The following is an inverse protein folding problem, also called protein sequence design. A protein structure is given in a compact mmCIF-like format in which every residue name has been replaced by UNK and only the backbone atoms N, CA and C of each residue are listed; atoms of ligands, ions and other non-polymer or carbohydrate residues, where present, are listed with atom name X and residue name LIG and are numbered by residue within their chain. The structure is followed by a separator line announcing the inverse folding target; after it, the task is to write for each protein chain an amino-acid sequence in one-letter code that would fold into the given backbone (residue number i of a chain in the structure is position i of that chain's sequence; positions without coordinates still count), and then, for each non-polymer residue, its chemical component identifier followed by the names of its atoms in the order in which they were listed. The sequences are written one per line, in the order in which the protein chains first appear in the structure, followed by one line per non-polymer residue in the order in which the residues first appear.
data_IF_400604775516
#
_entry.id   IF_400604775516
#
_cell.length_a   1.000
_cell.length_b   1.000
_cell.length_c   1.000
_cell.angle_alpha   90.00
_cell.angle_beta   90.00
_cell.angle_gamma   90.00
#
_symmetry.space_group_name_H-M   'P 1'
#
loop_
_entity.id
_entity.type
_entity.pdbx_description
1 polymer ?
#
# COMPACT_ATOMS: atom_id res chain seq x y z
N UNK A 1 65.36 51.92 44.38
CA UNK A 1 64.70 51.16 43.61
C UNK A 1 63.18 51.13 43.09
N UNK A 2 62.38 51.31 42.46
CA UNK A 2 61.26 51.39 42.10
C UNK A 2 60.63 50.34 41.87
N UNK A 3 60.14 49.36 42.04
CA UNK A 3 59.05 48.22 42.12
C UNK A 3 57.63 49.18 41.99
N UNK A 4 57.23 48.93 40.09
CA UNK A 4 56.03 48.94 39.90
C UNK A 4 54.99 47.17 39.95
N UNK A 5 53.88 46.50 40.09
CA UNK A 5 53.03 45.94 39.53
C UNK A 5 51.58 45.99 40.14
N UNK A 6 50.59 46.67 39.37
CA UNK A 6 50.30 46.29 38.12
C UNK A 6 48.57 45.82 38.83
N UNK A 7 47.55 46.53 38.52
CA UNK A 7 46.75 46.04 38.74
C UNK A 7 45.83 45.25 37.78
N UNK A 8 45.15 43.77 38.33
CA UNK A 8 44.88 43.03 37.42
C UNK A 8 43.41 43.32 37.50
N UNK A 9 42.65 43.61 36.25
CA UNK A 9 41.18 43.68 35.99
C UNK A 9 40.23 42.21 36.01
N UNK A 10 39.17 41.80 36.92
CA UNK A 10 38.82 41.05 36.66
C UNK A 10 37.49 41.28 35.83
N UNK A 11 37.26 41.20 34.42
CA UNK A 11 36.24 40.82 33.49
C UNK A 11 35.42 39.52 33.61
N UNK A 12 34.44 39.74 34.56
CA UNK A 12 33.63 38.73 34.29
C UNK A 12 32.51 38.63 32.85
N UNK A 13 32.96 37.72 32.13
CA UNK A 13 32.27 37.50 30.80
C UNK A 13 30.95 36.23 30.96
N UNK A 14 30.17 37.57 30.55
CA UNK A 14 28.49 36.78 30.20
C UNK A 14 28.30 36.41 29.73
N UNK A 15 28.63 34.40 29.54
CA UNK A 15 27.95 33.37 28.44
C UNK A 15 26.28 33.80 28.43
N UNK A 16 25.85 34.25 27.13
CA UNK A 16 24.72 33.70 26.91
C UNK A 16 24.63 32.07 26.38
N UNK A 17 23.71 31.53 27.39
CA UNK A 17 23.41 30.13 26.65
C UNK A 17 22.13 30.02 26.08
N UNK A 18 22.73 29.65 24.97
CA UNK A 18 21.59 29.26 23.71
C UNK A 18 21.04 27.98 23.97
N UNK A 19 19.11 28.04 24.10
CA UNK A 19 18.86 26.68 24.28
C UNK A 19 19.38 25.42 23.00
N UNK A 20 20.07 24.63 23.69
CA UNK A 20 19.77 23.07 22.64
C UNK A 20 17.88 23.38 22.15
N UNK A 21 17.73 23.45 21.07
CA UNK A 21 15.99 22.76 20.82
C UNK A 21 17.06 21.45 20.16
N UNK A 22 16.53 20.47 20.97
CA UNK A 22 16.33 19.26 20.70
C UNK A 22 15.09 18.72 19.99
N UNK A 23 15.48 19.17 18.37
CA UNK A 23 14.08 18.81 17.33
C UNK A 23 14.02 16.89 18.05
N UNK A 24 12.90 16.56 18.35
CA UNK A 24 12.57 15.13 17.95
C UNK A 24 12.38 15.20 16.63
N UNK A 25 13.54 14.64 15.79
CA UNK A 25 13.20 14.36 14.63
C UNK A 25 12.01 13.61 14.04
N UNK A 26 10.76 14.27 13.64
CA UNK A 26 9.80 13.43 13.59
C UNK A 26 10.08 13.12 12.17
N UNK A 27 9.75 11.58 11.70
CA UNK A 27 10.46 11.12 10.57
C UNK A 27 9.24 11.59 9.40
N UNK A 28 9.28 12.34 9.39
CA UNK A 28 8.48 13.22 7.98
C UNK A 28 8.71 14.74 7.47
N UNK A 29 9.99 15.07 7.99
CA UNK A 29 10.62 16.16 7.25
C UNK A 29 11.27 15.67 5.56
N UNK A 30 10.74 16.53 5.01
CA UNK A 30 10.79 17.10 3.81
C UNK A 30 12.00 17.42 3.32
N UNK A 31 12.69 18.20 3.92
CA UNK A 31 13.98 18.93 3.97
C UNK A 31 15.22 18.25 3.77
N UNK A 32 15.01 17.35 4.46
CA UNK A 32 16.47 16.34 4.20
C UNK A 32 16.18 15.24 3.49
N UNK A 33 15.26 15.38 2.26
CA UNK A 33 14.93 14.11 1.46
C UNK A 33 16.17 15.04 -0.01
N UNK A 34 16.38 13.35 -0.67
CA UNK A 34 17.56 14.08 -2.17
C UNK A 34 16.51 14.50 -3.38
N UNK A 35 16.92 15.40 -3.58
CA UNK A 35 15.89 16.04 -4.57
C UNK A 35 15.99 15.73 -5.80
N UNK A 36 14.98 14.84 -6.28
CA UNK A 36 14.83 14.21 -7.52
C UNK A 36 14.26 15.08 -8.72
N UNK A 37 14.45 15.39 -9.75
CA UNK A 37 13.67 16.30 -10.83
C UNK A 37 12.38 15.70 -10.97
N UNK A 38 11.92 16.92 -11.62
CA UNK A 38 10.25 16.49 -11.67
C UNK A 38 9.67 15.97 -13.18
N UNK A 39 10.85 15.61 -14.12
CA UNK A 39 11.07 14.79 -15.74
C UNK A 39 11.22 13.73 -15.12
N UNK A 40 11.91 13.23 -13.78
CA UNK A 40 12.63 11.69 -13.56
C UNK A 40 11.44 11.35 -12.85
N UNK A 41 10.67 12.02 -11.88
CA UNK A 41 9.90 11.28 -11.31
C UNK A 41 8.05 10.93 -12.00
N UNK A 42 8.12 11.95 -13.11
CA UNK A 42 6.93 11.79 -14.12
C UNK A 42 7.55 10.30 -15.32
N UNK A 43 8.99 10.14 -15.13
CA UNK A 43 8.90 8.91 -16.25
C UNK A 43 9.05 7.54 -15.56
N UNK A 44 8.76 7.69 -14.17
CA UNK A 44 8.33 6.13 -13.76
C UNK A 44 7.41 5.51 -13.85
N UNK A 45 7.64 4.24 -13.35
CA UNK A 45 6.76 3.22 -14.12
C UNK A 45 5.87 3.07 -12.99
N UNK A 46 4.65 4.04 -12.32
CA UNK A 46 4.31 3.67 -10.93
C UNK A 46 3.49 2.93 -11.15
N UNK A 47 3.07 2.29 -10.25
CA UNK A 47 2.36 0.86 -10.14
C UNK A 47 1.36 1.02 -9.20
N UNK A 48 0.19 0.82 -9.46
CA UNK A 48 -1.01 0.91 -8.43
C UNK A 48 -1.28 -0.20 -7.71
N UNK A 49 -1.31 0.52 -6.20
CA UNK A 49 -1.65 -0.59 -5.21
C UNK A 49 -2.85 -0.13 -4.93
N UNK A 50 -4.27 -1.37 -4.34
CA UNK A 50 -5.05 -1.22 -3.87
C UNK A 50 -5.51 -1.75 -2.47
N UNK A 51 -5.25 -0.81 -1.31
CA UNK A 51 -5.41 -1.89 -0.05
C UNK A 51 -6.82 -2.26 0.03
N UNK A 52 -7.00 -3.16 0.73
CA UNK A 52 -5.59 -4.34 1.97
C UNK A 52 -4.64 -5.05 0.71
N UNK A 53 -3.60 -4.75 0.31
CA UNK A 53 -2.58 -5.25 -0.50
C UNK A 53 -1.36 -5.91 0.33
N UNK A 54 -0.61 -6.88 0.21
CA UNK A 54 0.62 -7.55 0.82
C UNK A 54 1.59 -8.08 -0.47
N UNK A 55 2.51 -7.43 -1.12
CA UNK A 55 3.33 -7.75 -2.11
C UNK A 55 5.21 -8.13 -1.61
N UNK A 56 5.41 -9.05 -2.63
CA UNK A 56 6.80 -9.44 -2.46
C UNK A 56 7.46 -8.47 -3.67
N UNK A 57 8.84 -7.78 -3.41
CA UNK A 57 8.74 -7.43 -5.13
C UNK A 57 10.90 -7.82 -4.96
N UNK A 58 11.46 -8.29 -5.95
CA UNK A 58 12.65 -8.32 -6.37
C UNK A 58 12.97 -7.09 -6.65
N UNK A 59 14.22 -6.20 -6.56
CA UNK A 59 14.73 -5.11 -6.60
C UNK A 59 16.11 -5.34 -7.18
N UNK A 60 16.22 -5.52 -8.65
CA UNK A 60 17.51 -6.46 -9.23
C UNK A 60 17.45 -5.34 -10.66
N UNK A 61 18.77 -5.40 -11.35
CA UNK A 61 18.73 -4.60 -12.70
C UNK A 61 18.11 -4.60 -13.70
N UNK A 62 17.04 -5.33 -13.84
CA UNK A 62 15.85 -5.38 -14.62
C UNK A 62 14.83 -4.55 -13.78
N UNK A 63 14.50 -4.36 -12.51
CA UNK A 63 13.95 -3.46 -11.87
C UNK A 63 13.71 -1.50 -12.19
N UNK A 64 12.87 -0.79 -12.13
CA UNK A 64 13.46 1.04 -12.47
C UNK A 64 14.87 1.30 -11.67
N UNK A 65 15.40 1.90 -12.70
CA UNK A 65 16.79 2.42 -11.53
C UNK A 65 16.99 3.89 -11.69
N UNK A 66 17.37 4.77 -10.83
CA UNK A 66 17.30 5.91 -10.63
C UNK A 66 18.59 6.04 -10.09
N UNK A 67 19.81 7.21 -10.69
CA UNK A 67 21.28 7.02 -10.50
C UNK A 67 20.89 8.45 -10.41
N UNK A 68 20.15 9.84 -9.62
CA UNK A 68 20.27 11.03 -9.83
C UNK A 68 20.64 11.70 -7.93
N UNK A 69 21.81 12.68 -8.22
CA UNK A 69 21.98 13.09 -6.83
C UNK A 69 22.98 12.18 -6.00
N UNK A 70 22.12 11.68 -4.53
CA UNK A 70 22.68 10.33 -3.57
C UNK A 70 21.61 8.97 -3.94
N UNK A 71 21.11 9.27 -4.77
CA UNK A 71 19.65 8.06 -5.17
C UNK A 71 20.85 7.00 -6.63
N UNK A 72 21.16 6.04 -5.58
CA UNK A 72 21.26 4.68 -6.66
C UNK A 72 20.94 3.50 -6.62
N UNK A 73 20.42 2.94 -7.87
CA UNK A 73 19.94 1.38 -7.33
C UNK A 73 18.78 1.37 -8.33
N UNK A 74 18.23 0.05 -7.91
CA UNK A 74 17.18 0.11 -8.03
C UNK A 74 16.09 0.30 -7.47
N UNK A 75 14.88 0.76 -7.89
CA UNK A 75 13.73 2.05 -7.13
C UNK A 75 11.96 1.09 -7.18
N UNK A 76 11.40 1.05 -6.43
CA UNK A 76 9.66 0.93 -6.60
C UNK A 76 9.43 1.80 -6.34
N UNK A 77 8.11 2.01 -7.23
CA UNK A 77 7.37 3.37 -7.69
C UNK A 77 6.16 2.63 -7.79
N UNK A 78 5.20 3.49 -6.32
CA UNK A 78 3.79 3.01 -6.33
C UNK A 78 2.76 4.19 -5.97
N UNK A 79 1.72 4.16 -7.04
CA UNK A 79 0.64 4.87 -6.21
C UNK A 79 -0.21 4.42 -5.43
N UNK A 80 -0.75 4.93 -4.21
CA UNK A 80 -1.79 4.54 -3.29
C UNK A 80 -3.28 5.17 -3.60
N UNK A 81 -4.56 5.03 -3.53
CA UNK A 81 -5.81 5.31 -3.14
C UNK A 81 -5.88 6.41 -1.93
N UNK A 82 -5.89 7.86 -1.98
CA UNK A 82 -5.97 8.80 -0.74
C UNK A 82 -7.15 9.20 -0.86
N UNK A 83 -8.12 8.65 -1.13
CA UNK A 83 -9.79 8.72 -1.05
C UNK A 83 -10.33 8.05 0.45
N UNK A 84 -9.44 6.71 0.61
CA UNK A 84 -9.54 5.76 1.80
C UNK A 84 -9.48 5.76 3.08
N UNK A 85 -9.09 7.10 3.75
CA UNK A 85 -8.82 7.47 4.75
C UNK A 85 -7.09 7.45 5.14
N UNK A 86 -6.69 7.06 6.39
CA UNK A 86 -5.67 6.85 6.64
C UNK A 86 -5.33 5.45 6.01
N UNK A 87 -3.35 5.77 5.65
CA UNK A 87 -2.99 4.88 5.34
C UNK A 87 -2.23 4.39 6.25
N UNK A 88 -1.53 2.63 6.54
CA UNK A 88 -0.72 2.19 7.35
C UNK A 88 0.14 1.63 6.25
N UNK A 89 1.11 1.53 6.04
CA UNK A 89 2.00 0.87 4.94
C UNK A 89 3.54 0.34 5.60
N UNK A 90 3.52 -0.81 5.78
CA UNK A 90 4.58 -1.81 6.68
C UNK A 90 5.60 -2.08 5.37
N UNK A 91 6.59 -1.40 5.24
CA UNK A 91 7.91 -1.76 4.34
C UNK A 91 9.21 -2.73 5.37
N UNK A 92 9.00 -3.95 4.81
CA UNK A 92 10.19 -4.77 5.48
C UNK A 92 11.47 -5.30 4.26
N UNK A 93 12.19 -5.10 4.16
CA UNK A 93 13.69 -5.21 3.58
C UNK A 93 14.17 -6.76 3.87
N UNK A 94 14.31 -7.57 2.82
CA UNK A 94 14.48 -8.75 3.55
C UNK A 94 16.04 -9.26 3.14
N UNK A 95 16.92 -9.47 4.35
CA UNK A 95 18.25 -9.75 4.26
C UNK A 95 18.11 -11.21 3.66
N UNK A 96 19.34 -11.26 2.67
CA UNK A 96 19.79 -12.36 1.92
C UNK A 96 21.28 -12.73 1.74
N UNK A 97 21.95 -13.76 2.35
CA UNK A 97 23.33 -14.07 2.10
C UNK A 97 24.52 -12.14 2.55
N UNK A 98 24.09 -12.19 3.64
CA UNK A 98 24.67 -11.05 4.10
C UNK A 98 24.47 -9.67 3.21
N UNK A 99 23.68 -9.88 2.90
CA UNK A 99 23.19 -8.58 1.72
C UNK A 99 21.84 -7.91 1.98
N UNK A 100 21.65 -6.70 2.19
CA UNK A 100 20.49 -6.02 2.59
C UNK A 100 20.24 -5.66 1.63
N UNK A 101 19.08 -4.33 1.35
CA UNK A 101 18.58 -3.59 0.42
C UNK A 101 18.34 -2.50 1.97
N UNK A 102 18.98 -1.33 1.86
CA UNK A 102 18.90 -0.12 2.75
C UNK A 102 17.15 0.80 2.18
N UNK A 103 16.38 0.97 2.51
CA UNK A 103 15.39 1.53 2.19
C UNK A 103 15.44 3.00 2.87
N UNK A 104 15.00 3.83 1.55
CA UNK A 104 14.76 5.59 1.80
C UNK A 104 13.39 5.68 1.27
N UNK A 105 12.31 6.12 1.54
CA UNK A 105 10.92 6.70 1.43
C UNK A 105 10.76 7.60 1.14
N UNK A 106 10.46 8.14 0.13
CA UNK A 106 9.92 9.47 -0.71
C UNK A 106 8.39 8.81 -0.75
N UNK A 107 7.44 9.84 -0.09
CA UNK A 107 6.17 10.03 -0.06
C UNK A 107 5.72 11.32 -1.01
N UNK A 108 5.09 11.60 -2.13
CA UNK A 108 4.70 12.72 -2.60
C UNK A 108 3.41 12.50 -2.66
N UNK A 109 2.55 13.98 -3.12
CA UNK A 109 1.46 14.26 -3.30
C UNK A 109 0.83 13.88 -4.70
N UNK A 110 -0.22 14.06 -4.73
CA UNK A 110 -0.89 13.94 -6.66
C UNK A 110 -0.22 15.26 -7.44
N UNK A 111 0.61 15.78 -7.26
CA UNK A 111 0.97 16.86 -7.86
C UNK A 111 2.44 16.30 -8.24
N UNK A 112 2.97 15.26 -7.74
CA UNK A 112 4.63 14.17 -7.28
C UNK A 112 5.66 15.69 -6.62
N UNK A 113 4.76 15.95 -5.52
CA UNK A 113 5.85 17.12 -4.50
C UNK A 113 5.59 16.30 -3.31
N UNK A 114 7.33 16.83 -2.78
CA UNK A 114 7.64 16.11 -1.52
C UNK A 114 6.46 16.40 -0.55
N UNK A 115 6.21 14.96 -0.05
CA UNK A 115 4.81 15.57 0.84
C UNK A 115 5.64 14.71 2.77
N UNK A 116 6.18 13.77 2.36
CA UNK A 116 7.14 13.12 3.77
C UNK A 116 8.41 11.98 3.06
N UNK A 117 9.45 12.32 4.46
CA UNK A 117 10.33 11.31 3.56
C UNK A 117 10.65 10.47 4.78
N UNK A 118 10.98 8.98 5.14
CA UNK A 118 11.57 8.48 5.52
C UNK A 118 12.98 7.88 5.22
N UNK A 119 14.21 8.34 5.84
CA UNK A 119 15.54 7.72 5.91
C UNK A 119 15.56 6.29 6.24
N UNK A 120 16.88 5.89 5.86
CA UNK A 120 16.71 4.31 6.09
C UNK A 120 17.24 4.26 7.29
N UNK A 121 17.55 5.04 8.53
CA UNK A 121 17.45 5.04 9.39
C UNK A 121 16.44 5.13 10.47
N UNK A 122 14.91 5.20 9.86
CA UNK A 122 13.71 4.78 10.06
C UNK A 122 12.91 3.61 10.41
N UNK A 123 14.11 2.04 9.65
CA UNK A 123 13.69 1.27 9.24
C UNK A 123 14.83 0.28 10.38
N UNK A 124 14.52 0.58 11.67
CA UNK A 124 15.59 -0.61 12.06
C UNK A 124 15.33 -2.32 12.05
N UNK A 125 16.57 -2.68 11.98
CA UNK A 125 17.13 -4.19 12.11
C UNK A 125 16.05 -5.25 12.90
N UNK A 126 15.58 -5.65 12.27
CA UNK A 126 14.52 -6.92 12.88
C UNK A 126 15.04 -7.95 13.17
N UNK A 127 15.29 -8.58 14.32
CA UNK A 127 15.69 -10.67 14.09
C UNK A 127 14.61 -11.27 13.44
N UNK A 128 15.29 -12.78 13.15
CA UNK A 128 14.20 -13.49 12.73
C UNK A 128 13.29 -13.86 13.84
N UNK A 129 12.17 -13.93 13.17
CA UNK A 129 10.84 -14.87 14.29
C UNK A 129 10.31 -16.26 13.69
N UNK A 130 9.78 -16.91 14.29
CA UNK A 130 8.98 -18.00 13.77
C UNK A 130 8.45 -18.06 12.00
N UNK A 131 8.31 -17.18 11.95
CA UNK A 131 7.69 -17.00 10.31
C UNK A 131 8.14 -15.57 9.34
N UNK A 132 9.28 -15.36 10.00
CA UNK A 132 10.02 -13.73 9.66
C UNK A 132 11.35 -14.26 9.52
N UNK A 133 12.33 -13.50 8.11
CA UNK A 133 13.69 -13.69 8.29
C UNK A 133 14.39 -12.36 9.02
N UNK A 134 15.51 -12.14 8.72
CA UNK A 134 16.06 -10.92 9.14
C UNK A 134 15.70 -9.59 7.94
N UNK A 135 15.64 -8.39 8.70
CA UNK A 135 14.86 -7.62 8.01
C UNK A 135 15.28 -6.34 8.48
N UNK A 136 15.23 -4.97 7.54
CA UNK A 136 14.77 -3.46 7.88
C UNK A 136 13.65 -3.81 7.95
N UNK A 137 12.76 -3.22 8.64
CA UNK A 137 11.40 -2.38 8.53
C UNK A 137 10.80 -1.49 9.79
N UNK A 138 10.18 -1.14 8.78
CA UNK A 138 8.95 0.49 9.49
C UNK A 138 7.78 0.23 8.84
N UNK A 139 7.05 1.14 9.58
CA UNK A 139 5.98 1.14 9.29
C UNK A 139 5.57 3.05 9.07
N UNK A 140 4.85 3.11 7.77
CA UNK A 140 4.92 4.81 7.97
C UNK A 140 3.10 4.63 8.16
N UNK A 141 2.69 5.41 9.10
CA UNK A 141 0.76 6.22 8.85
C UNK A 141 1.14 7.06 8.09
N UNK A 142 0.28 7.36 7.04
CA UNK A 142 0.12 8.36 6.03
C UNK A 142 -1.46 8.68 6.17
N UNK A 143 -1.87 9.81 6.30
CA UNK A 143 -3.22 10.33 6.59
C UNK A 143 -2.83 11.45 4.85
N UNK A 144 -3.59 11.30 3.97
CA UNK A 144 -3.52 12.16 2.83
C UNK A 144 -4.66 13.31 3.17
N UNK A 145 -4.25 14.56 2.44
CA UNK A 145 -5.23 15.72 2.79
C UNK A 145 -6.37 15.34 1.63
N UNK A 146 -7.11 16.00 2.99
CA UNK A 146 -8.81 16.25 2.21
C UNK A 146 -8.93 16.90 0.98
N UNK A 147 -9.20 15.88 -0.29
CA UNK A 147 -9.83 15.92 -1.48
C UNK A 147 -8.70 15.10 -2.33
N UNK A 148 -7.68 14.93 -1.55
CA UNK A 148 -6.65 13.70 -2.41
C UNK A 148 -7.32 12.47 -3.25
N UNK A 149 -7.00 12.21 -4.32
CA UNK A 149 -7.44 11.20 -4.49
C UNK A 149 -6.28 9.90 -4.90
N UNK A 150 -5.17 10.50 -4.97
CA UNK A 150 -3.82 9.54 -5.08
C UNK A 150 -2.77 10.03 -3.99
N UNK A 151 -1.81 8.92 -3.48
CA UNK A 151 -0.38 9.54 -2.93
C UNK A 151 0.45 8.65 -4.32
N UNK A 152 1.69 8.91 -4.00
CA UNK A 152 2.85 8.44 -4.36
C UNK A 152 3.83 7.81 -3.36
N UNK A 153 4.24 6.70 -3.50
CA UNK A 153 5.46 6.08 -2.49
C UNK A 153 6.30 5.34 -3.69
N UNK A 154 7.23 6.34 -3.36
CA UNK A 154 9.05 5.85 -4.02
C UNK A 154 9.84 5.07 -3.16
N UNK A 155 10.20 4.15 -3.32
CA UNK A 155 11.28 2.89 -2.52
C UNK A 155 12.71 3.33 -3.29
N UNK A 156 13.65 3.60 -2.72
CA UNK A 156 14.57 3.56 -3.00
C UNK A 156 15.99 3.38 -2.33
N UNK A 157 17.26 3.44 -2.40
CA UNK A 157 18.40 3.71 -1.39
C UNK A 157 19.66 4.66 -2.04
N UNK A 158 20.07 5.11 -1.24
CA UNK A 158 21.17 6.54 -1.15
C UNK A 158 22.88 5.82 -1.15
N UNK A 159 23.41 6.57 -2.03
CA UNK A 159 25.01 6.29 -1.61
C UNK A 159 25.77 6.17 -0.27
N UNK A 160 25.06 6.80 0.28
CA UNK A 160 25.18 7.09 2.15
C UNK A 160 24.91 5.75 2.64
N UNK A 161 23.90 5.13 2.23
CA UNK A 161 23.35 4.48 2.89
C UNK A 161 23.51 3.23 2.18
N UNK A 162 24.33 2.85 1.25
CA UNK A 162 25.19 2.24 0.57
C UNK A 162 26.78 1.86 1.30
N UNK A 163 27.04 2.93 1.75
CA UNK A 163 28.36 2.66 2.65
C UNK A 163 28.12 1.99 3.80
N UNK A 164 27.02 1.86 4.40
CA UNK A 164 26.92 1.00 5.80
C UNK A 164 26.56 -0.34 5.78
N UNK A 165 26.45 -0.66 6.91
CA UNK A 165 26.35 -2.21 6.65
C UNK A 165 25.42 -2.16 8.37
N UNK A 166 24.24 -3.15 8.08
CA UNK A 166 23.82 -3.71 9.96
C UNK A 166 24.68 -4.99 10.25
N UNK A 167 24.55 -4.85 11.55
CA UNK A 167 24.56 -6.10 12.22
C UNK A 167 23.30 -6.89 12.63
N UNK A 168 23.45 -8.46 11.81
CA UNK A 168 22.65 -9.33 12.02
C UNK A 168 22.33 -10.28 13.08
N UNK A 169 21.43 -10.66 13.84
CA UNK A 169 21.24 -11.74 14.82
C UNK A 169 22.14 -13.29 14.43
N UNK A 170 23.48 -13.53 15.05
CA UNK A 170 23.60 -14.88 14.63
C UNK A 170 22.80 -15.88 15.24
N UNK A 171 22.33 -16.81 13.67
CA UNK A 171 21.09 -17.46 13.93
C UNK A 171 21.66 -18.93 15.11
N UNK A 172 22.66 -19.06 15.41
CA UNK A 172 22.98 -19.75 16.74
C UNK A 172 22.37 -19.10 18.28
N UNK A 173 22.40 -17.85 18.08
CA UNK A 173 22.02 -16.80 19.18
C UNK A 173 20.63 -17.07 19.10
N UNK A 174 20.30 -16.64 17.86
CA UNK A 174 18.71 -16.73 17.66
C UNK A 174 17.85 -17.79 18.69
N UNK A 175 18.54 -19.20 17.75
CA UNK A 175 18.18 -20.41 17.92
C UNK A 175 17.69 -20.55 19.91
N UNK A 176 19.61 -20.89 20.27
CA UNK A 176 19.28 -20.51 21.64
C UNK A 176 18.73 -19.59 22.61
N UNK A 177 18.46 -18.46 22.25
CA UNK A 177 17.50 -17.35 22.74
C UNK A 177 15.55 -18.14 22.55
N UNK A 178 15.39 -19.07 21.42
CA UNK A 178 14.15 -19.36 21.65
C UNK A 178 14.01 -20.63 22.13
N UNK A 179 14.84 -21.50 22.52
CA UNK A 179 14.69 -23.03 23.07
C UNK A 179 15.31 -22.80 24.27
N UNK A 180 15.08 -21.37 25.15
CA UNK A 180 15.94 -20.85 26.43
C UNK A 180 17.26 -21.65 26.72
N UNK A 181 18.10 -21.63 25.96
CA UNK A 181 19.34 -22.48 26.33
C UNK A 181 20.25 -20.84 26.45
N UNK A 182 21.62 -21.26 27.53
CA UNK A 182 22.44 -20.04 26.93
C UNK A 182 22.67 -19.33 25.97
N UNK A 183 22.82 -18.29 25.45
CA UNK A 183 23.88 -17.72 24.32
C UNK A 183 25.00 -17.83 24.22
N UNK A 184 25.42 -18.67 22.56
CA UNK A 184 26.92 -18.70 22.73
C UNK A 184 27.07 -17.19 22.51
N UNK A 185 28.40 -17.35 23.14
CA UNK A 185 29.35 -15.96 22.91
C UNK A 185 30.37 -16.15 21.35
N UNK A 186 29.16 -15.98 20.15
CA UNK A 186 30.24 -16.06 18.95
C UNK A 186 29.81 -14.61 18.10
N UNK A 187 30.83 -14.07 17.36
CA UNK A 187 30.47 -12.75 16.81
C UNK A 187 28.75 -13.05 15.91
N UNK A 188 28.10 -11.73 15.67
CA UNK A 188 26.95 -11.55 15.12
C UNK A 188 27.23 -11.15 13.13
N UNK A 189 27.03 -11.89 12.32
CA UNK A 189 27.44 -11.64 10.91
C UNK A 189 26.77 -9.94 10.78
N UNK A 190 27.97 -9.91 9.79
CA UNK A 190 27.56 -8.27 9.58
C UNK A 190 27.02 -8.45 7.85
N UNK A 191 25.59 -7.87 7.53
CA UNK A 191 25.10 -7.76 6.34
C UNK A 191 25.55 -6.51 5.57
N UNK A 192 26.11 -6.50 4.43
CA UNK A 192 26.67 -5.31 3.45
C UNK A 192 25.48 -4.52 2.94
N UNK A 193 24.99 -3.15 2.84
CA UNK A 193 23.98 -2.53 2.02
C UNK A 193 24.64 -2.40 0.53
N UNK A 194 22.99 -3.06 -0.28
CA UNK A 194 23.19 -3.34 -1.77
C UNK A 194 21.91 -2.43 -2.42
N UNK A 195 22.41 -2.10 -3.28
CA UNK A 195 21.44 -1.44 -4.16
C UNK A 195 20.40 -2.43 -5.18
N UNK A 196 20.62 -3.69 -4.40
CA UNK A 196 19.18 -4.45 -5.05
C UNK A 196 19.46 -5.68 -3.86
N UNK A 197 18.02 -5.93 -4.11
CA UNK A 197 17.47 -6.73 -2.71
C UNK A 197 15.93 -7.38 -2.91
N UNK A 198 15.21 -7.96 -1.91
CA UNK A 198 14.19 -8.45 -1.75
C UNK A 198 13.07 -7.21 -0.81
N UNK A 199 12.10 -6.51 -1.14
CA UNK A 199 11.42 -5.77 -0.05
C UNK A 199 9.60 -6.25 -0.26
N UNK A 200 9.40 -6.07 0.99
CA UNK A 200 8.04 -6.80 1.50
C UNK A 200 7.21 -5.27 1.20
N UNK A 201 6.15 -5.13 0.63
CA UNK A 201 5.20 -4.09 1.29
C UNK A 201 3.86 -4.67 1.29
N UNK A 202 3.20 -4.13 2.91
CA UNK A 202 2.23 -4.24 3.21
C UNK A 202 1.24 -2.86 3.39
N UNK A 203 -0.12 -2.83 2.48
CA UNK A 203 -0.56 -1.88 2.64
C UNK A 203 -1.86 -2.63 3.26
N UNK A 204 -2.42 -0.86 4.17
CA UNK A 204 -3.76 -1.01 4.49
C UNK A 204 -4.42 0.33 4.85
N UNK A 205 -5.89 0.38 4.82
CA UNK A 205 -6.40 1.39 4.43
C UNK A 205 -7.15 1.31 6.17
N UNK A 206 -7.32 2.40 6.93
CA UNK A 206 -8.49 2.84 8.10
C UNK A 206 -9.63 3.11 7.10
N UNK A 207 -10.41 2.11 6.34
CA UNK A 207 -11.81 2.27 6.25
C UNK A 207 -12.22 2.19 7.39
N UNK A 208 -12.94 3.05 7.94
CA UNK A 208 -13.78 3.53 8.44
C UNK A 208 -14.90 1.34 8.93
N UNK A 209 -14.40 1.40 10.33
CA UNK A 209 -14.94 -0.20 10.37
C UNK A 209 -16.29 -0.23 9.97
N UNK A 210 -16.53 -0.86 9.31
CA UNK A 210 -18.21 -1.30 8.55
C UNK A 210 -19.03 -0.96 9.86
N UNK A 211 -19.68 0.05 10.27
CA UNK A 211 -20.57 0.37 11.03
C UNK A 211 -21.98 -1.06 10.92
N UNK A 212 -21.63 -1.62 11.54
CA UNK A 212 -22.88 -2.69 11.62
C UNK A 212 -23.74 -1.67 12.17
N UNK A 213 -25.12 -1.33 11.65
CA UNK A 213 -26.36 -0.65 12.12
C UNK A 213 -26.74 -1.41 12.62
N UNK A 214 -26.67 -1.52 13.90
CA UNK A 214 -27.57 -2.61 14.76
C UNK A 214 -28.68 -2.18 15.09
N UNK A 215 -30.14 -1.85 14.89
CA UNK A 215 -31.29 -1.40 15.41
C UNK A 215 -32.30 -1.00 14.15
N UNK A 216 -31.88 -1.53 12.51
CA UNK A 216 -32.44 -2.33 11.65
C UNK A 216 -33.17 -3.22 11.50
N UNK A 217 -34.56 -3.16 12.32
CA UNK A 217 -35.25 -4.63 12.53
C UNK A 217 -35.38 -4.44 10.96
N UNK A 218 -34.90 -5.66 10.19
CA UNK A 218 -35.26 -6.43 9.12
C UNK A 218 -37.04 -6.93 9.50
N UNK A 219 -37.95 -6.53 9.36
CA UNK A 219 -39.15 -7.34 9.03
C UNK A 219 -39.11 -8.85 8.69
N UNK A 220 -39.00 -9.71 9.59
CA UNK A 220 -38.50 -10.86 8.99
C UNK A 220 -39.24 -11.63 8.19
N UNK A 221 -39.43 -12.25 6.92
CA UNK A 221 -40.12 -12.82 6.04
C UNK A 221 -40.70 -14.10 6.55
N UNK A 222 -42.25 -13.81 6.89
CA UNK A 222 -43.15 -14.70 6.91
C UNK A 222 -42.71 -16.24 6.14
N UNK A 223 -42.51 -17.10 7.05
CA UNK A 223 -42.44 -18.77 6.64
C UNK A 223 -43.49 -19.21 5.77
N UNK A 224 -43.20 -19.72 4.98
CA UNK A 224 -43.93 -20.54 3.96
C UNK A 224 -43.63 -22.07 3.95
N UNK A 225 -44.79 -22.48 4.32
CA UNK A 225 -44.40 -24.27 4.71
C UNK A 225 -43.46 -25.18 3.60
N UNK A 226 -43.06 -25.62 5.00
CA UNK A 226 -41.50 -26.76 3.80
C UNK A 226 -42.61 -28.19 3.09
N UNK A 227 -42.13 -28.24 2.68
CA UNK A 227 -43.33 -29.52 1.37
C UNK A 227 -42.22 -30.81 1.26
N UNK A 228 -42.16 -31.66 2.24
CA UNK A 228 -41.47 -32.78 2.58
C UNK A 228 -41.72 -33.52 0.67
N UNK A 229 -40.86 -33.90 0.00
CA UNK A 229 -40.73 -35.63 -0.84
C UNK A 229 -40.13 -34.91 -2.07
N UNK A 230 -39.03 -36.26 -1.72
CA UNK A 230 -38.76 -36.87 -3.13
C UNK A 230 -37.35 -36.54 -4.06
N UNK A 231 -36.43 -37.18 -4.09
CA UNK A 231 -35.82 -37.66 -5.29
C UNK A 231 -35.16 -36.61 -6.53
N UNK A 232 -34.04 -37.07 -6.67
CA UNK A 232 -33.10 -37.96 -6.35
C UNK A 232 -31.22 -36.81 -6.83
N UNK A 233 -30.17 -38.18 -6.89
CA UNK A 233 -28.86 -37.93 -7.40
C UNK A 233 -28.43 -37.32 -8.95
N UNK A 234 -27.56 -36.48 -8.48
CA UNK A 234 -26.62 -37.00 -9.48
C UNK A 234 -24.99 -36.37 -9.15
N UNK A 235 -23.73 -36.79 -9.16
CA UNK A 235 -22.31 -36.10 -8.56
C UNK A 235 -21.95 -36.08 -10.17
N UNK A 236 -20.84 -35.00 -10.12
CA UNK A 236 -19.61 -34.99 -10.74
C UNK A 236 -19.30 -34.15 -11.26
N UNK A 237 -18.06 -33.69 -10.90
CA UNK A 237 -17.08 -33.03 -11.33
C UNK A 237 -16.41 -32.94 -12.78
N UNK A 238 -15.82 -31.85 -13.53
CA UNK A 238 -15.00 -31.01 -12.79
C UNK A 238 -14.38 -29.30 -13.21
N UNK A 239 -13.47 -28.74 -12.17
CA UNK A 239 -12.97 -27.75 -12.70
C UNK A 239 -12.00 -27.86 -14.39
N UNK A 240 -11.37 -26.64 -15.07
CA UNK A 240 -10.09 -25.98 -15.26
C UNK A 240 -10.61 -24.10 -15.13
N UNK A 241 -9.66 -23.74 -14.61
CA UNK A 241 -9.28 -22.13 -14.85
C UNK A 241 -7.99 -21.82 -16.08
N UNK A 242 -7.60 -20.82 -16.34
CA UNK A 242 -8.28 -19.44 -16.61
C UNK A 242 -7.72 -18.52 -17.39
N UNK A 243 -8.73 -17.50 -18.16
CA UNK A 243 -8.06 -16.40 -19.07
C UNK A 243 -8.00 -16.92 -20.43
N UNK A 244 -8.32 -15.97 -21.83
CA UNK A 244 -7.96 -14.38 -21.11
C UNK A 244 -9.48 -13.46 -22.06
N UNK A 245 -9.35 -12.09 -21.47
CA UNK A 245 -10.48 -11.56 -22.35
C UNK A 245 -9.41 -10.81 -23.64
N UNK A 246 -10.61 -11.06 -24.63
CA UNK A 246 -10.55 -10.36 -25.62
C UNK A 246 -11.76 -9.60 -26.64
N UNK A 247 -11.88 -8.28 -27.15
CA UNK A 247 -13.22 -7.70 -27.28
C UNK A 247 -14.47 -8.11 -27.66
N UNK A 248 -15.59 -7.42 -27.36
CA UNK A 248 -17.13 -7.71 -27.54
C UNK A 248 -17.40 -8.00 -28.83
N UNK A 249 -18.08 -9.07 -29.45
CA UNK A 249 -18.48 -9.94 -30.33
C UNK A 249 -19.96 -9.01 -29.76
N UNK A 250 -21.40 -8.51 -30.96
CA UNK A 250 -22.59 -8.02 -30.70
C UNK A 250 -23.01 -9.60 -30.20
N UNK A 251 -24.13 -9.31 -28.85
CA UNK A 251 -24.57 -10.41 -28.40
C UNK A 251 -25.83 -11.19 -29.54
N UNK A 252 -25.78 -12.48 -29.39
CA UNK A 252 -26.91 -13.38 -30.41
C UNK A 252 -28.20 -13.26 -29.75
N UNK A 253 -29.04 -12.78 -30.79
CA UNK A 253 -30.41 -11.83 -30.56
C UNK A 253 -31.57 -12.34 -29.26
N UNK A 254 -31.67 -13.59 -29.49
CA UNK A 254 -32.54 -14.26 -28.49
C UNK A 254 -32.07 -13.91 -27.27
N UNK A 255 -30.55 -13.53 -27.07
CA UNK A 255 -30.29 -12.84 -25.22
C UNK A 255 -31.01 -11.50 -25.62
N UNK A 256 -30.55 -10.62 -26.49
CA UNK A 256 -31.53 -9.02 -26.22
C UNK A 256 -32.86 -9.58 -25.82
N UNK A 257 -33.53 -10.22 -26.71
CA UNK A 257 -35.16 -10.42 -26.84
C UNK A 257 -35.66 -10.96 -24.83
N UNK A 258 -34.41 -11.97 -24.46
CA UNK A 258 -34.83 -11.98 -23.09
C UNK A 258 -34.75 -10.57 -21.87
N UNK A 259 -33.43 -9.75 -22.00
CA UNK A 259 -33.25 -8.80 -21.52
C UNK A 259 -34.72 -7.57 -21.26
N UNK A 260 -34.81 -7.51 -22.92
CA UNK A 260 -36.09 -7.08 -23.26
C UNK A 260 -37.52 -7.10 -22.48
N UNK A 261 -37.80 -8.67 -22.47
CA UNK A 261 -38.85 -9.26 -21.72
C UNK A 261 -38.51 -8.79 -20.22
N UNK A 262 -37.47 -8.57 -19.86
CA UNK A 262 -37.19 -8.77 -18.19
C UNK A 262 -37.76 -6.88 -18.21
N UNK A 263 -36.47 -5.77 -18.82
CA UNK A 263 -37.26 -4.94 -18.45
C UNK A 263 -38.93 -4.46 -18.69
N UNK A 264 -39.38 -5.33 -19.55
CA UNK A 264 -41.29 -4.64 -19.77
C UNK A 264 -41.62 -5.39 -18.47
N UNK A 265 -41.55 -6.33 -18.18
CA UNK A 265 -42.00 -7.06 -17.00
C UNK A 265 -41.71 -6.50 -15.69
N UNK A 266 -40.42 -6.16 -15.40
CA UNK A 266 -39.99 -5.18 -14.33
C UNK A 266 -40.79 -3.93 -14.37
N UNK A 267 -40.70 -3.03 -15.67
CA UNK A 267 -41.20 -1.97 -15.35
C UNK A 267 -42.77 -2.48 -14.83
N UNK A 268 -43.55 -3.10 -15.91
CA UNK A 268 -44.81 -3.44 -15.57
C UNK A 268 -45.86 -3.53 -13.50
N UNK A 269 -44.62 -4.21 -13.47
CA UNK A 269 -44.68 -4.45 -11.71
C UNK A 269 -44.28 -3.50 -11.10
N UNK A 270 -43.70 -2.13 -11.80
CA UNK A 270 -43.36 -0.87 -10.75
C UNK A 270 -41.83 -0.96 -10.27
N UNK A 271 -41.27 -1.84 -10.47
CA UNK A 271 -40.05 -2.43 -9.86
C UNK A 271 -38.91 -1.53 -10.92
N UNK A 272 -38.60 -0.37 -11.04
CA UNK A 272 -37.98 0.71 -11.65
C UNK A 272 -36.70 0.28 -11.39
N UNK A 273 -36.67 0.08 -10.18
CA UNK A 273 -34.64 -0.24 -9.90
C UNK A 273 -34.11 -1.86 -10.95
N UNK A 274 -34.93 -2.46 -10.83
CA UNK A 274 -35.21 -4.37 -11.26
C UNK A 274 -35.07 -3.58 -12.88
N UNK A 275 -35.44 -3.06 -13.32
CA UNK A 275 -35.70 -2.69 -14.79
C UNK A 275 -34.37 -2.08 -14.80
N UNK A 276 -33.60 -1.06 -14.53
CA UNK A 276 -32.91 -0.25 -14.60
C UNK A 276 -31.68 -1.04 -14.62
N UNK A 277 -31.71 -2.18 -13.67
CA UNK A 277 -30.68 -3.14 -13.23
C UNK A 277 -30.48 -3.67 -14.52
N UNK A 278 -31.16 -4.74 -15.09
CA UNK A 278 -31.25 -5.67 -16.43
C UNK A 278 -31.33 -4.40 -17.59
N UNK A 279 -31.81 -3.58 -17.65
CA UNK A 279 -31.63 -2.19 -18.95
C UNK A 279 -29.93 -1.74 -18.73
N UNK A 280 -29.09 -1.92 -17.52
CA UNK A 280 -27.82 -1.65 -17.70
C UNK A 280 -27.02 -3.03 -18.17
N UNK A 281 -27.06 -4.34 -17.68
CA UNK A 281 -26.46 -5.61 -17.56
C UNK A 281 -26.73 -5.87 -19.15
N UNK A 282 -28.02 -5.66 -19.67
CA UNK A 282 -27.88 -5.96 -21.23
C UNK A 282 -27.25 -4.78 -22.13
N UNK A 283 -27.01 -3.41 -21.54
CA UNK A 283 -26.09 -2.84 -22.61
C UNK A 283 -24.06 -3.20 -22.20
N UNK A 284 -24.24 -3.57 -20.90
CA UNK A 284 -22.78 -4.10 -20.84
C UNK A 284 -22.78 -5.01 -21.77
N UNK A 285 -23.68 -6.25 -21.95
CA UNK A 285 -23.40 -6.87 -22.87
C UNK A 285 -23.48 -6.79 -24.63
N UNK A 286 -24.18 -5.59 -24.80
CA UNK A 286 -23.70 -5.05 -26.02
C UNK A 286 -24.84 -4.54 -26.53
N UNK A 287 -25.86 -5.08 -26.06
CA UNK A 287 -27.70 -4.48 -26.64
C UNK A 287 -27.47 -3.06 -26.81
N UNK A 288 -28.33 -3.43 -27.98
CA UNK A 288 -28.37 -1.75 -28.25
C UNK A 288 -30.00 -1.04 -28.29
N UNK A 289 -30.98 -2.21 -27.86
CA UNK A 289 -32.35 -2.58 -27.94
C UNK A 289 -32.81 -2.10 -26.08
N UNK A 290 -32.01 -2.44 -24.65
CA UNK A 290 -32.50 -2.50 -24.11
C UNK A 290 -32.73 -0.76 -23.34
N UNK A 291 -32.10 0.06 -23.68
CA UNK A 291 -32.39 1.73 -23.55
C UNK A 291 -34.02 1.63 -24.09
N UNK A 292 -33.78 2.01 -25.29
CA UNK A 292 -34.94 2.20 -25.97
C UNK A 292 -36.67 1.27 -25.07
N UNK A 293 -36.15 0.29 -24.92
CA UNK A 293 -37.13 -0.83 -24.42
C UNK A 293 -37.32 -0.35 -22.84
N UNK A 294 -36.02 0.20 -22.40
CA UNK A 294 -36.72 0.69 -20.66
C UNK A 294 -37.62 1.89 -21.06
N UNK A 295 -36.58 2.98 -22.07
CA UNK A 295 -37.74 4.39 -22.27
C UNK A 295 -39.15 4.17 -22.70
N UNK A 296 -39.52 3.55 -23.60
CA UNK A 296 -41.17 3.09 -24.44
C UNK A 296 -41.46 2.38 -23.15
N UNK A 297 -41.49 1.62 -22.16
CA UNK A 297 -41.81 0.92 -21.17
C UNK A 297 -42.29 2.06 -20.13
N UNK A 298 -41.39 2.63 -19.53
CA UNK A 298 -41.62 3.54 -18.87
C UNK A 298 -42.67 4.95 -18.75
N UNK A 299 -42.38 5.33 -20.13
CA UNK A 299 -43.69 6.35 -20.62
C UNK A 299 -44.62 5.79 -20.84
N UNK A 300 -45.00 4.34 -21.36
CA UNK A 300 -46.27 3.78 -21.54
C UNK A 300 -47.09 3.58 -20.11
N UNK A 301 -46.50 4.14 -19.01
CA UNK A 301 -46.89 3.94 -17.38
C UNK A 301 -47.78 5.28 -17.04
N UNK A 302 -47.63 6.38 -17.74
CA UNK A 302 -48.26 7.63 -17.39
C UNK A 302 -49.75 8.12 -18.04
#
# INVERSE_FOLDING_TARGET
MKKNLLSLCLSLALTVGAPLVANADTPANVSIAPAISASTLQSLPWQPLVPPVSQDVKLDNVSPQINQGDIQGAIAAYTLPADRGSLEVTLSSISKNNAIYAPSVLVLDEHLRPAAYYPSSYFPYQPPGAMSSDRLEGTLKLTPALGQKQIYLLVYTTRQDLAKTTQLTNPAKAYAQGVGNAVPDIPDPIASHSTSGTIKLKVTAEQGSGNIMIGMLQPAPAATPVVVGSTAAIAAAPTPAPAPTKPAEPMLNETDTYFNNGIKQAVKAGDIDKALKLMNEAEKLGSTTARETFIGSVKGKG
#
